data_IF_792170563264
#
_entry.id   IF_792170563264
#
_cell.length_a   1.000
_cell.length_b   1.000
_cell.length_c   1.000
_cell.angle_alpha   90.00
_cell.angle_beta   90.00
_cell.angle_gamma   90.00
#
_symmetry.space_group_name_H-M   'P 1'
#
loop_
_entity.id
_entity.type
_entity.pdbx_description
1 polymer ?
2 non-polymer ?
3 water ?
#
# COMPACT_ATOMS: atom_id res chain seq x y z
N UNK A 20 1.01 -4.24 -25.56
CA UNK A 20 0.54 -3.59 -26.83
C UNK A 20 -0.54 -2.55 -26.51
N UNK A 21 -1.62 -3.05 -25.90
CA UNK A 21 -2.60 -2.26 -25.15
C UNK A 21 -1.92 -1.27 -24.20
N UNK A 22 -0.80 -1.67 -23.57
CA UNK A 22 -0.15 -0.86 -22.56
C UNK A 22 1.14 -0.29 -23.14
N UNK A 23 1.25 -0.19 -24.46
CA UNK A 23 2.47 0.34 -25.04
C UNK A 23 2.73 1.77 -24.53
N UNK A 24 1.69 2.60 -24.52
CA UNK A 24 1.83 4.01 -24.16
C UNK A 24 2.26 4.12 -22.69
N UNK A 25 1.62 3.34 -21.82
CA UNK A 25 1.98 3.31 -20.42
C UNK A 25 3.50 3.09 -20.32
N UNK A 26 3.99 2.18 -21.17
CA UNK A 26 5.37 1.76 -21.11
C UNK A 26 6.28 2.92 -21.46
N UNK A 27 5.88 3.69 -22.48
CA UNK A 27 6.68 4.82 -22.95
C UNK A 27 6.70 5.93 -21.91
N UNK A 28 5.58 6.13 -21.23
CA UNK A 28 5.50 7.11 -20.16
C UNK A 28 6.43 6.72 -19.02
N UNK A 29 6.52 5.42 -18.77
CA UNK A 29 7.31 4.93 -17.68
C UNK A 29 8.76 5.08 -18.05
N UNK A 30 9.12 4.79 -19.31
CA UNK A 30 10.51 4.85 -19.72
C UNK A 30 10.98 6.30 -19.65
N UNK A 31 10.15 7.24 -20.09
CA UNK A 31 10.44 8.66 -20.03
C UNK A 31 10.75 9.09 -18.61
N UNK A 32 9.88 8.69 -17.68
CA UNK A 32 10.02 9.10 -16.30
C UNK A 32 11.30 8.54 -15.72
N UNK A 33 11.54 7.26 -15.98
CA UNK A 33 12.76 6.57 -15.53
C UNK A 33 14.00 7.34 -16.02
N UNK A 34 13.91 7.99 -17.20
CA UNK A 34 15.02 8.78 -17.69
C UNK A 34 15.07 10.13 -16.98
N UNK A 35 13.92 10.84 -16.95
CA UNK A 35 13.93 12.20 -16.43
C UNK A 35 14.32 12.24 -14.96
N UNK A 36 13.98 11.20 -14.20
CA UNK A 36 14.19 11.22 -12.74
C UNK A 36 15.43 10.39 -12.39
N UNK A 37 16.11 9.87 -13.42
CA UNK A 37 17.28 9.02 -13.20
C UNK A 37 17.00 7.98 -12.14
N UNK A 38 15.82 7.34 -12.23
CA UNK A 38 15.22 6.48 -11.19
C UNK A 38 15.13 5.01 -11.59
N UNK A 39 14.80 4.17 -10.60
CA UNK A 39 14.26 2.84 -10.84
C UNK A 39 12.74 2.91 -10.67
N UNK A 40 12.00 2.53 -11.74
CA UNK A 40 10.54 2.51 -11.67
C UNK A 40 9.98 1.11 -11.97
N UNK A 41 9.01 0.67 -11.15
CA UNK A 41 8.37 -0.63 -11.32
C UNK A 41 6.84 -0.49 -11.36
N UNK A 42 6.19 -1.15 -12.34
CA UNK A 42 4.73 -1.12 -12.43
C UNK A 42 4.14 -2.51 -12.70
N UNK A 43 2.97 -2.76 -12.11
CA UNK A 43 2.22 -3.97 -12.36
C UNK A 43 0.73 -3.67 -12.34
N UNK A 44 -0.01 -4.26 -13.27
CA UNK A 44 -1.43 -3.99 -13.45
C UNK A 44 -2.15 -5.31 -13.67
N UNK A 45 -3.12 -5.61 -12.80
CA UNK A 45 -3.91 -6.84 -12.87
C UNK A 45 -5.34 -6.48 -13.19
N UNK A 46 -5.89 -7.09 -14.26
CA UNK A 46 -7.29 -6.98 -14.64
C UNK A 46 -8.04 -8.22 -14.13
N UNK A 47 -8.91 -8.04 -13.13
CA UNK A 47 -9.53 -9.20 -12.51
C UNK A 47 -10.66 -9.80 -13.36
N UNK A 48 -11.27 -9.04 -14.27
CA UNK A 48 -12.39 -9.55 -15.05
C UNK A 48 -11.94 -10.76 -15.87
N UNK A 49 -11.13 -10.52 -16.91
CA UNK A 49 -10.39 -11.58 -17.58
C UNK A 49 -9.20 -11.86 -16.68
N UNK A 50 -8.14 -12.47 -17.21
CA UNK A 50 -6.95 -12.56 -16.39
C UNK A 50 -5.77 -11.84 -17.02
N UNK A 51 -5.98 -10.62 -17.52
CA UNK A 51 -4.89 -9.91 -18.15
C UNK A 51 -4.08 -9.21 -17.05
N UNK A 52 -2.81 -9.03 -17.38
CA UNK A 52 -1.81 -8.55 -16.45
C UNK A 52 -0.66 -7.94 -17.26
N UNK A 53 -0.04 -6.92 -16.70
CA UNK A 53 1.05 -6.22 -17.34
C UNK A 53 2.06 -5.76 -16.25
N UNK A 54 3.36 -5.79 -16.53
CA UNK A 54 4.37 -5.20 -15.65
C UNK A 54 5.52 -4.53 -16.43
N UNK A 55 6.11 -3.51 -15.80
CA UNK A 55 7.42 -2.99 -16.13
C UNK A 55 8.31 -3.10 -14.89
N UNK A 56 9.42 -3.85 -15.02
CA UNK A 56 10.28 -4.17 -13.89
C UNK A 56 9.44 -4.77 -12.75
N UNK A 57 8.46 -5.61 -13.10
CA UNK A 57 7.50 -6.07 -12.13
C UNK A 57 8.09 -7.04 -11.11
N UNK A 58 9.29 -7.51 -11.40
CA UNK A 58 9.98 -8.45 -10.54
C UNK A 58 11.09 -7.76 -9.74
N UNK A 59 11.30 -6.47 -9.95
CA UNK A 59 12.38 -5.80 -9.25
C UNK A 59 11.89 -5.48 -7.84
N UNK A 60 12.85 -5.29 -6.92
CA UNK A 60 12.53 -5.03 -5.53
C UNK A 60 12.49 -3.53 -5.30
N UNK A 61 11.51 -3.10 -4.50
CA UNK A 61 11.38 -1.73 -4.08
C UNK A 61 11.01 -1.73 -2.60
N UNK A 62 11.32 -0.66 -1.86
CA UNK A 62 10.82 -0.50 -0.50
C UNK A 62 9.31 -0.32 -0.44
N UNK A 63 8.70 -1.05 0.52
CA UNK A 63 7.29 -0.93 0.82
C UNK A 63 6.94 0.48 1.27
N UNK A 64 7.80 1.09 2.08
CA UNK A 64 7.38 2.22 2.90
C UNK A 64 5.95 1.95 3.41
N UNK A 65 5.02 2.90 3.28
CA UNK A 65 3.73 2.78 3.96
C UNK A 65 2.77 1.87 3.19
N UNK A 66 3.18 1.29 2.05
CA UNK A 66 2.28 0.41 1.32
C UNK A 66 2.07 -0.88 2.09
N UNK A 67 2.87 -1.08 3.15
CA UNK A 67 2.85 -2.27 3.95
C UNK A 67 1.66 -2.24 4.88
N UNK A 68 1.21 -1.04 5.24
CA UNK A 68 0.27 -0.91 6.33
C UNK A 68 -0.98 -1.72 6.00
N UNK A 69 -1.22 -1.95 4.71
CA UNK A 69 -2.43 -2.67 4.34
C UNK A 69 -2.34 -4.09 4.88
N UNK A 70 -1.13 -4.65 4.81
CA UNK A 70 -0.90 -6.06 5.08
C UNK A 70 -1.11 -6.33 6.56
N UNK A 71 -0.60 -5.45 7.41
CA UNK A 71 -0.74 -5.61 8.87
C UNK A 71 -2.18 -5.43 9.36
N UNK A 72 -2.97 -4.53 8.77
CA UNK A 72 -4.38 -4.41 9.15
C UNK A 72 -5.24 -5.52 8.47
N UNK A 73 -4.76 -6.11 7.39
CA UNK A 73 -5.45 -7.30 6.91
C UNK A 73 -5.10 -8.44 7.88
N UNK A 74 -3.88 -8.45 8.42
CA UNK A 74 -3.60 -9.48 9.42
C UNK A 74 -4.53 -9.32 10.61
N UNK A 75 -4.63 -8.10 11.17
CA UNK A 75 -5.44 -7.91 12.37
C UNK A 75 -6.82 -8.54 12.22
N UNK A 76 -7.52 -8.19 11.14
CA UNK A 76 -8.85 -8.70 10.83
C UNK A 76 -8.85 -10.22 10.68
N UNK A 77 -7.89 -10.77 9.94
CA UNK A 77 -7.80 -12.22 9.82
C UNK A 77 -7.61 -12.86 11.20
N UNK A 78 -6.59 -12.42 11.95
CA UNK A 78 -6.29 -12.98 13.26
C UNK A 78 -7.47 -12.83 14.24
N UNK A 79 -8.29 -11.78 14.09
CA UNK A 79 -9.49 -11.66 14.88
C UNK A 79 -10.51 -12.75 14.51
N UNK A 80 -10.69 -13.06 13.21
CA UNK A 80 -11.64 -14.07 12.77
C UNK A 80 -11.31 -15.41 13.42
N UNK A 81 -10.01 -15.64 13.64
CA UNK A 81 -9.49 -16.89 14.19
C UNK A 81 -9.51 -16.86 15.72
N UNK A 82 -10.01 -15.75 16.28
CA UNK A 82 -10.15 -15.59 17.71
C UNK A 82 -8.86 -15.28 18.46
N UNK A 83 -7.73 -14.99 17.77
CA UNK A 83 -6.42 -14.81 18.42
C UNK A 83 -6.20 -13.39 19.02
N UNK A 84 -7.05 -12.42 18.68
CA UNK A 84 -6.91 -11.08 19.23
C UNK A 84 -8.23 -10.35 19.03
N UNK A 85 -8.53 -9.40 19.93
CA UNK A 85 -9.77 -8.65 19.91
C UNK A 85 -9.46 -7.24 19.37
N UNK A 86 -10.13 -6.79 18.28
CA UNK A 86 -9.97 -5.42 17.78
C UNK A 86 -10.66 -4.31 18.58
N UNK A 87 -11.63 -4.67 19.44
CA UNK A 87 -12.21 -3.72 20.40
C UNK A 87 -11.33 -3.64 21.67
N UNK A 88 -10.21 -4.38 21.72
CA UNK A 88 -9.29 -4.24 22.83
C UNK A 88 -8.32 -3.07 22.59
N UNK A 89 -7.97 -2.36 23.66
CA UNK A 89 -7.34 -1.05 23.60
C UNK A 89 -5.89 -1.08 24.09
N UNK A 90 -5.03 -0.33 23.40
CA UNK A 90 -3.68 -0.12 23.92
C UNK A 90 -3.58 1.32 24.41
N UNK A 91 -2.59 1.52 25.31
CA UNK A 91 -2.39 2.75 26.03
C UNK A 91 -1.19 3.46 25.42
N UNK A 92 -1.36 4.74 25.09
CA UNK A 92 -0.32 5.48 24.40
C UNK A 92 0.55 6.18 25.43
N UNK A 93 1.84 5.88 25.40
CA UNK A 93 2.81 6.63 26.20
C UNK A 93 3.56 7.60 25.29
N UNK A 94 3.89 8.77 25.84
CA UNK A 94 4.67 9.78 25.15
C UNK A 94 5.87 9.15 24.45
N UNK A 95 6.61 8.24 25.10
CA UNK A 95 7.87 7.75 24.55
C UNK A 95 7.65 6.74 23.42
N UNK A 96 6.39 6.36 23.16
CA UNK A 96 6.13 5.45 22.05
C UNK A 96 6.05 6.19 20.71
N UNK A 97 5.92 7.53 20.76
CA UNK A 97 5.66 8.35 19.59
C UNK A 97 6.87 8.39 18.65
N UNK A 98 6.55 8.26 17.34
CA UNK A 98 7.50 8.39 16.25
C UNK A 98 7.00 9.51 15.35
N UNK A 99 7.90 9.99 14.49
CA UNK A 99 7.58 10.99 13.49
C UNK A 99 6.28 10.67 12.75
N UNK A 100 5.47 11.74 12.58
CA UNK A 100 4.20 11.76 11.87
C UNK A 100 3.21 10.72 12.42
N UNK A 101 2.54 11.14 13.49
CA UNK A 101 1.46 10.43 14.16
C UNK A 101 0.38 11.46 14.50
N UNK A 102 -0.37 11.99 13.53
CA UNK A 102 -1.40 12.98 13.84
C UNK A 102 -2.47 12.52 14.84
N UNK A 103 -3.00 11.31 14.64
CA UNK A 103 -4.10 10.80 15.45
C UNK A 103 -3.60 10.48 16.85
N UNK A 104 -2.47 9.81 16.90
CA UNK A 104 -2.05 9.23 18.16
C UNK A 104 -1.45 10.30 19.05
N UNK A 105 -0.85 11.35 18.48
CA UNK A 105 -0.26 12.39 19.30
C UNK A 105 -1.35 13.21 20.00
N UNK A 106 -2.58 13.16 19.49
CA UNK A 106 -3.73 13.78 20.14
C UNK A 106 -4.20 12.97 21.35
N UNK A 107 -3.56 11.84 21.70
CA UNK A 107 -4.19 10.88 22.61
C UNK A 107 -3.22 10.28 23.63
N UNK A 108 -2.06 10.93 23.85
CA UNK A 108 -1.15 10.50 24.90
C UNK A 108 -1.91 10.41 26.22
N UNK A 109 -1.72 9.30 26.95
CA UNK A 109 -2.51 8.99 28.14
C UNK A 109 -3.99 8.73 27.87
N UNK A 110 -4.32 8.25 26.66
CA UNK A 110 -5.60 7.60 26.40
C UNK A 110 -5.34 6.25 25.71
N UNK A 111 -6.40 5.42 25.71
CA UNK A 111 -6.35 4.09 25.10
C UNK A 111 -7.04 4.09 23.73
N UNK A 112 -6.58 3.22 22.84
CA UNK A 112 -7.21 3.15 21.53
C UNK A 112 -7.48 1.68 21.20
N UNK A 113 -8.68 1.44 20.64
CA UNK A 113 -9.02 0.17 20.00
C UNK A 113 -8.11 -0.04 18.78
N UNK A 114 -7.57 -1.26 18.65
CA UNK A 114 -6.80 -1.64 17.48
C UNK A 114 -7.60 -1.29 16.23
N UNK A 115 -8.89 -1.57 16.27
CA UNK A 115 -9.78 -1.17 15.19
C UNK A 115 -9.57 0.31 14.84
N UNK A 116 -9.60 1.18 15.86
CA UNK A 116 -9.38 2.60 15.68
C UNK A 116 -8.00 2.85 15.08
N UNK A 117 -6.98 2.12 15.60
CA UNK A 117 -5.58 2.29 15.19
C UNK A 117 -5.35 1.93 13.71
N UNK A 118 -6.05 0.92 13.22
CA UNK A 118 -6.02 0.59 11.81
C UNK A 118 -6.70 1.68 11.01
N UNK A 119 -7.90 2.13 11.45
CA UNK A 119 -8.56 3.26 10.79
C UNK A 119 -7.55 4.42 10.67
N UNK A 120 -6.88 4.76 11.77
CA UNK A 120 -5.92 5.85 11.80
C UNK A 120 -4.81 5.60 10.77
N UNK A 121 -4.10 4.47 10.88
CA UNK A 121 -2.95 4.26 10.03
C UNK A 121 -3.37 4.05 8.57
N UNK A 122 -4.57 3.52 8.30
CA UNK A 122 -4.94 3.33 6.91
C UNK A 122 -5.45 4.64 6.28
N UNK A 123 -6.03 5.52 7.10
CA UNK A 123 -6.64 6.74 6.56
C UNK A 123 -5.70 7.96 6.63
N UNK A 124 -4.75 8.00 7.58
CA UNK A 124 -3.86 9.15 7.69
C UNK A 124 -2.39 8.75 7.57
N UNK A 125 -2.16 7.44 7.72
CA UNK A 125 -0.83 6.83 7.70
C UNK A 125 -0.04 7.20 8.95
N UNK A 126 -0.76 7.38 10.07
CA UNK A 126 -0.17 7.62 11.38
C UNK A 126 0.83 6.51 11.68
N UNK A 127 2.07 6.87 12.01
CA UNK A 127 3.08 5.83 12.11
C UNK A 127 3.06 5.15 13.48
N UNK A 128 2.69 5.89 14.52
CA UNK A 128 2.64 5.27 15.83
C UNK A 128 1.55 4.20 15.81
N UNK A 129 0.43 4.53 15.20
CA UNK A 129 -0.68 3.62 15.05
C UNK A 129 -0.28 2.33 14.32
N UNK A 130 0.58 2.44 13.30
CA UNK A 130 1.12 1.29 12.59
C UNK A 130 1.96 0.43 13.52
N UNK A 131 2.83 1.06 14.30
CA UNK A 131 3.64 0.31 15.24
C UNK A 131 2.73 -0.44 16.21
N UNK A 132 1.60 0.16 16.58
CA UNK A 132 0.71 -0.50 17.53
C UNK A 132 0.19 -1.76 16.87
N UNK A 133 -0.49 -1.59 15.74
CA UNK A 133 -1.02 -2.68 14.97
C UNK A 133 0.03 -3.79 14.82
N UNK A 134 1.31 -3.45 14.56
CA UNK A 134 2.38 -4.44 14.36
C UNK A 134 2.62 -5.30 15.59
N UNK A 135 2.62 -4.64 16.76
CA UNK A 135 2.82 -5.29 18.04
C UNK A 135 1.68 -6.27 18.36
N UNK A 136 0.50 -6.04 17.81
CA UNK A 136 -0.64 -6.93 18.08
C UNK A 136 -0.75 -8.06 17.04
N UNK A 137 0.13 -8.12 16.02
CA UNK A 137 0.05 -9.20 15.05
C UNK A 137 1.41 -9.88 14.87
N UNK A 138 2.28 -9.81 15.88
CA UNK A 138 3.44 -10.68 15.91
C UNK A 138 4.66 -10.03 15.27
N UNK A 139 4.61 -8.72 15.06
CA UNK A 139 5.78 -7.97 14.64
C UNK A 139 6.05 -8.15 13.15
N UNK A 140 7.22 -7.68 12.67
CA UNK A 140 7.58 -7.78 11.26
C UNK A 140 7.65 -9.22 10.78
N UNK A 141 8.02 -10.14 11.69
CA UNK A 141 8.09 -11.57 11.39
C UNK A 141 6.69 -12.17 11.27
N UNK A 142 5.74 -11.66 12.02
CA UNK A 142 4.38 -12.16 11.90
C UNK A 142 3.78 -11.83 10.53
N UNK A 143 3.98 -10.59 10.11
CA UNK A 143 3.52 -10.07 8.83
C UNK A 143 4.13 -10.88 7.68
N UNK A 144 5.43 -11.16 7.75
CA UNK A 144 6.11 -11.91 6.70
C UNK A 144 5.59 -13.34 6.65
N UNK A 145 5.42 -13.99 7.81
CA UNK A 145 4.93 -15.36 7.85
C UNK A 145 3.57 -15.39 7.15
N UNK A 146 2.77 -14.35 7.40
CA UNK A 146 1.40 -14.28 6.94
C UNK A 146 1.37 -14.23 5.41
N UNK A 147 2.28 -13.40 4.88
CA UNK A 147 2.40 -13.19 3.46
C UNK A 147 2.73 -14.54 2.80
N UNK A 148 3.69 -15.27 3.37
CA UNK A 148 4.05 -16.61 2.92
C UNK A 148 2.81 -17.52 2.90
N UNK A 149 1.94 -17.45 3.92
CA UNK A 149 0.81 -18.35 3.97
C UNK A 149 -0.27 -17.97 2.94
N UNK A 150 -0.35 -16.73 2.47
CA UNK A 150 -1.29 -16.47 1.38
C UNK A 150 -0.57 -16.63 0.04
N UNK A 151 0.72 -16.96 0.08
CA UNK A 151 1.41 -17.31 -1.16
C UNK A 151 2.12 -16.13 -1.81
N UNK A 152 2.34 -15.05 -1.05
CA UNK A 152 3.30 -14.02 -1.46
C UNK A 152 4.67 -14.53 -1.02
N UNK A 153 5.57 -14.73 -1.99
CA UNK A 153 6.88 -15.29 -1.73
C UNK A 153 7.98 -14.22 -1.70
N UNK A 154 7.66 -12.97 -2.08
CA UNK A 154 8.69 -11.95 -2.25
C UNK A 154 8.61 -10.90 -1.12
N UNK A 155 7.39 -10.44 -0.80
CA UNK A 155 7.21 -9.34 0.12
C UNK A 155 7.66 -9.75 1.52
N UNK A 156 8.31 -8.80 2.19
CA UNK A 156 8.85 -9.06 3.51
C UNK A 156 8.96 -7.77 4.32
N UNK A 157 8.42 -7.80 5.54
CA UNK A 157 8.65 -6.78 6.57
C UNK A 157 9.59 -7.30 7.69
N UNK A 158 10.51 -6.40 8.06
CA UNK A 158 11.70 -6.72 8.79
C UNK A 158 11.94 -5.72 9.92
N UNK A 159 11.32 -4.54 9.83
CA UNK A 159 11.55 -3.45 10.78
C UNK A 159 10.25 -2.72 11.02
N UNK A 160 10.22 -1.93 12.09
CA UNK A 160 9.07 -1.12 12.43
C UNK A 160 9.34 0.32 12.00
N UNK A 161 8.47 1.25 12.44
CA UNK A 161 8.62 2.63 12.05
C UNK A 161 9.59 3.29 13.02
N UNK A 162 10.53 4.12 12.54
CA UNK A 162 10.59 4.58 11.15
C UNK A 162 11.67 3.99 10.24
N UNK A 163 12.47 3.08 10.77
CA UNK A 163 13.66 2.60 10.08
C UNK A 163 13.31 1.82 8.82
N UNK A 164 12.08 1.29 8.69
CA UNK A 164 11.69 0.47 7.53
C UNK A 164 11.69 1.30 6.25
N UNK A 165 11.71 2.64 6.38
CA UNK A 165 11.66 3.55 5.26
C UNK A 165 13.04 3.88 4.71
N UNK A 166 14.07 3.16 5.16
CA UNK A 166 15.44 3.54 4.89
C UNK A 166 15.73 3.46 3.38
N UNK A 167 15.25 2.40 2.70
CA UNK A 167 15.17 2.39 1.26
C UNK A 167 16.54 2.35 0.60
N UNK A 168 17.48 1.70 1.29
CA UNK A 168 18.87 1.66 0.90
C UNK A 168 19.03 0.67 -0.26
N UNK A 169 19.95 1.00 -1.17
CA UNK A 169 20.25 0.18 -2.33
C UNK A 169 20.75 -1.22 -1.98
N UNK A 170 20.18 -2.22 -2.63
CA UNK A 170 20.57 -3.61 -2.44
C UNK A 170 20.11 -4.19 -1.09
N UNK A 171 19.46 -3.36 -0.26
CA UNK A 171 18.91 -3.83 1.01
C UNK A 171 17.60 -4.57 0.73
N UNK A 172 17.54 -5.83 1.21
CA UNK A 172 16.39 -6.68 0.99
C UNK A 172 15.26 -6.37 1.99
N UNK A 173 15.59 -5.81 3.14
CA UNK A 173 14.58 -5.62 4.17
C UNK A 173 13.50 -4.63 3.71
N UNK A 174 12.23 -4.95 4.03
CA UNK A 174 11.09 -4.08 3.90
C UNK A 174 10.80 -3.80 2.43
N UNK A 175 10.91 -4.84 1.59
CA UNK A 175 10.74 -4.73 0.15
C UNK A 175 9.59 -5.58 -0.40
N UNK A 176 9.12 -5.20 -1.58
CA UNK A 176 8.20 -6.06 -2.31
C UNK A 176 8.60 -5.99 -3.77
N UNK A 177 7.86 -6.68 -4.63
CA UNK A 177 7.93 -6.41 -6.07
C UNK A 177 6.59 -5.85 -6.50
N UNK A 178 6.52 -5.06 -7.57
CA UNK A 178 5.24 -4.48 -7.94
C UNK A 178 4.23 -5.62 -8.08
N UNK A 179 4.65 -6.72 -8.70
CA UNK A 179 3.74 -7.82 -9.00
C UNK A 179 3.31 -8.51 -7.70
N UNK A 180 4.26 -8.76 -6.82
CA UNK A 180 3.93 -9.51 -5.61
C UNK A 180 2.86 -8.82 -4.76
N UNK A 181 2.97 -7.50 -4.53
CA UNK A 181 2.04 -6.79 -3.69
C UNK A 181 0.70 -6.58 -4.41
N UNK A 182 0.76 -6.41 -5.71
CA UNK A 182 -0.45 -6.35 -6.50
C UNK A 182 -1.23 -7.66 -6.36
N UNK A 183 -0.56 -8.83 -6.44
CA UNK A 183 -1.23 -10.11 -6.21
C UNK A 183 -1.78 -10.20 -4.79
N UNK A 184 -0.99 -9.80 -3.79
CA UNK A 184 -1.40 -9.88 -2.40
C UNK A 184 -2.70 -9.08 -2.17
N UNK A 185 -2.70 -7.84 -2.64
CA UNK A 185 -3.85 -6.96 -2.51
C UNK A 185 -5.05 -7.58 -3.23
N UNK A 186 -4.82 -8.21 -4.39
CA UNK A 186 -5.84 -8.95 -5.11
C UNK A 186 -6.51 -9.99 -4.21
N UNK A 187 -5.70 -10.81 -3.54
CA UNK A 187 -6.19 -11.87 -2.69
C UNK A 187 -6.87 -11.34 -1.44
N UNK A 188 -6.41 -10.21 -0.89
CA UNK A 188 -6.99 -9.71 0.34
C UNK A 188 -8.44 -9.30 0.12
N UNK A 189 -8.71 -8.70 -1.02
CA UNK A 189 -9.98 -8.01 -1.23
C UNK A 189 -10.99 -8.88 -1.98
N UNK A 190 -10.49 -9.83 -2.78
CA UNK A 190 -11.29 -10.57 -3.74
C UNK A 190 -11.15 -12.08 -3.58
N UNK A 191 -10.14 -12.51 -2.80
CA UNK A 191 -9.98 -13.90 -2.43
C UNK A 191 -10.71 -14.22 -1.14
N UNK A 192 -10.51 -15.44 -0.62
CA UNK A 192 -11.36 -15.91 0.46
C UNK A 192 -10.64 -15.98 1.80
N UNK A 193 -9.40 -15.53 1.85
CA UNK A 193 -8.64 -15.44 3.11
C UNK A 193 -9.44 -14.77 4.24
N UNK A 194 -10.26 -13.80 3.88
CA UNK A 194 -11.00 -12.96 4.80
C UNK A 194 -12.50 -13.12 4.56
N UNK A 195 -13.30 -12.95 5.63
CA UNK A 195 -14.75 -12.97 5.49
C UNK A 195 -15.17 -11.77 4.65
N UNK A 196 -16.37 -11.84 4.08
CA UNK A 196 -16.85 -10.78 3.19
C UNK A 196 -16.92 -9.47 3.96
N UNK A 197 -17.43 -9.53 5.19
CA UNK A 197 -17.57 -8.35 6.01
C UNK A 197 -16.17 -7.71 6.18
N UNK A 198 -15.16 -8.52 6.54
CA UNK A 198 -13.80 -8.04 6.72
C UNK A 198 -13.11 -7.59 5.43
N UNK A 199 -13.42 -8.18 4.28
CA UNK A 199 -12.99 -7.63 3.00
C UNK A 199 -13.56 -6.22 2.86
N UNK A 200 -14.79 -6.05 3.33
CA UNK A 200 -15.52 -4.83 3.08
C UNK A 200 -14.98 -3.74 4.01
N UNK A 201 -14.45 -4.16 5.15
CA UNK A 201 -13.91 -3.25 6.14
C UNK A 201 -12.59 -2.69 5.62
N UNK A 202 -11.76 -3.61 5.10
CA UNK A 202 -10.45 -3.30 4.58
C UNK A 202 -10.58 -2.39 3.38
N UNK A 203 -11.55 -2.72 2.51
CA UNK A 203 -11.91 -1.85 1.41
C UNK A 203 -12.19 -0.44 1.91
N UNK A 204 -12.98 -0.32 2.99
CA UNK A 204 -13.40 1.00 3.49
C UNK A 204 -12.19 1.73 4.03
N UNK A 205 -11.34 1.03 4.78
CA UNK A 205 -10.16 1.70 5.27
C UNK A 205 -9.48 2.34 4.05
N UNK A 206 -9.25 1.53 3.02
CA UNK A 206 -8.54 2.03 1.86
C UNK A 206 -9.33 3.08 1.07
N UNK A 207 -10.66 2.91 0.95
CA UNK A 207 -11.52 3.87 0.26
C UNK A 207 -11.52 5.20 1.02
N UNK A 208 -11.40 5.17 2.36
CA UNK A 208 -11.53 6.38 3.17
C UNK A 208 -10.15 6.96 3.54
N UNK A 209 -9.16 6.68 2.69
CA UNK A 209 -7.80 7.24 2.75
C UNK A 209 -7.87 8.74 2.49
N UNK A 210 -7.30 9.54 3.38
CA UNK A 210 -7.46 10.99 3.32
C UNK A 210 -6.19 11.64 2.78
N UNK A 211 -5.15 10.84 2.50
CA UNK A 211 -3.85 11.47 2.30
C UNK A 211 -3.28 11.10 0.95
N UNK A 212 -4.13 10.91 -0.06
CA UNK A 212 -3.67 10.48 -1.37
C UNK A 212 -4.43 11.19 -2.49
N UNK A 213 -5.13 12.28 -2.14
CA UNK A 213 -5.82 13.03 -3.16
C UNK A 213 -4.90 13.53 -4.26
N UNK A 214 -3.60 13.62 -3.99
CA UNK A 214 -2.68 14.19 -4.98
C UNK A 214 -2.15 13.12 -5.93
N UNK A 215 -2.54 11.87 -5.74
CA UNK A 215 -2.03 10.79 -6.55
C UNK A 215 -3.11 10.33 -7.53
N UNK A 216 -3.47 9.05 -7.53
CA UNK A 216 -4.29 8.46 -8.57
C UNK A 216 -5.70 9.03 -8.52
N UNK A 217 -6.21 9.31 -7.32
CA UNK A 217 -7.51 9.96 -7.20
C UNK A 217 -7.59 11.22 -8.05
N UNK A 218 -6.50 11.98 -8.20
CA UNK A 218 -6.58 13.24 -8.88
C UNK A 218 -6.73 13.04 -10.40
N UNK A 219 -6.57 11.80 -10.90
CA UNK A 219 -6.78 11.53 -12.32
C UNK A 219 -7.82 10.41 -12.48
N UNK A 220 -8.63 10.12 -11.46
CA UNK A 220 -9.57 9.02 -11.55
C UNK A 220 -10.74 9.39 -12.47
N UNK A 221 -11.12 8.54 -13.47
CA UNK A 221 -12.24 8.82 -14.37
C UNK A 221 -13.50 9.11 -13.55
N UNK A 222 -14.40 9.93 -14.12
CA UNK A 222 -15.57 10.40 -13.39
C UNK A 222 -16.39 9.16 -13.01
N UNK A 223 -16.90 9.15 -11.77
CA UNK A 223 -17.74 8.07 -11.30
C UNK A 223 -17.02 6.77 -10.92
N UNK A 224 -15.70 6.64 -11.18
CA UNK A 224 -14.97 5.45 -10.78
C UNK A 224 -14.75 5.44 -9.27
N UNK A 225 -14.58 4.26 -8.66
CA UNK A 225 -14.21 4.18 -7.25
C UNK A 225 -12.72 3.85 -7.16
N UNK A 226 -12.15 3.95 -5.95
CA UNK A 226 -10.74 3.72 -5.71
C UNK A 226 -10.53 3.40 -4.23
N UNK A 227 -9.75 2.33 -3.98
CA UNK A 227 -9.23 1.97 -2.67
C UNK A 227 -7.70 1.95 -2.74
N UNK A 228 -7.01 2.70 -1.87
CA UNK A 228 -5.61 2.98 -2.14
C UNK A 228 -4.83 3.15 -0.85
N UNK A 229 -3.52 2.96 -1.02
CA UNK A 229 -2.54 3.02 0.06
C UNK A 229 -1.24 3.45 -0.60
N UNK A 230 -0.58 4.50 -0.06
CA UNK A 230 0.57 5.07 -0.74
C UNK A 230 1.77 5.11 0.20
N UNK A 231 2.93 5.40 -0.38
CA UNK A 231 4.15 5.30 0.39
C UNK A 231 5.16 6.33 -0.09
N UNK A 232 6.04 6.74 0.84
CA UNK A 232 7.18 7.54 0.53
C UNK A 232 8.28 7.16 1.50
N UNK A 233 9.53 7.23 1.05
CA UNK A 233 10.60 7.22 2.04
C UNK A 233 11.91 7.64 1.41
N UNK A 234 12.92 6.79 1.65
CA UNK A 234 14.31 7.18 1.60
C UNK A 234 14.88 6.99 0.21
N UNK A 235 15.90 7.82 -0.08
CA UNK A 235 16.52 7.86 -1.39
C UNK A 235 15.39 7.95 -2.41
N UNK A 236 14.36 8.71 -2.06
CA UNK A 236 13.34 9.17 -2.99
C UNK A 236 12.24 8.15 -3.28
N UNK A 237 12.16 7.04 -2.53
CA UNK A 237 11.14 6.02 -2.74
C UNK A 237 9.74 6.65 -2.71
N UNK A 238 8.91 6.25 -3.66
CA UNK A 238 7.54 6.75 -3.76
C UNK A 238 6.70 5.63 -4.40
N UNK A 239 5.54 5.34 -3.83
CA UNK A 239 4.74 4.26 -4.38
C UNK A 239 3.26 4.43 -4.04
N UNK A 240 2.43 3.71 -4.80
CA UNK A 240 1.05 3.51 -4.41
C UNK A 240 0.61 2.11 -4.83
N UNK A 241 -0.29 1.54 -4.03
CA UNK A 241 -1.01 0.35 -4.43
C UNK A 241 -2.50 0.63 -4.32
N UNK A 242 -3.25 0.37 -5.41
CA UNK A 242 -4.65 0.76 -5.47
C UNK A 242 -5.50 -0.26 -6.24
N UNK A 243 -6.81 -0.27 -5.92
CA UNK A 243 -7.83 -0.97 -6.67
C UNK A 243 -8.80 0.08 -7.21
N UNK A 244 -9.08 0.04 -8.52
CA UNK A 244 -10.09 0.90 -9.08
C UNK A 244 -11.16 0.07 -9.78
N UNK A 245 -12.43 0.50 -9.63
CA UNK A 245 -13.55 -0.18 -10.24
C UNK A 245 -14.71 0.80 -10.45
N UNK A 246 -15.73 0.35 -11.20
CA UNK A 246 -16.89 1.16 -11.54
C UNK A 246 -18.05 0.28 -12.01
N UNK A 247 -19.22 0.91 -12.24
CA UNK A 247 -20.41 0.23 -12.72
C UNK A 247 -20.05 -0.79 -13.81
N UNK A 248 -19.24 -0.40 -14.82
CA UNK A 248 -18.96 -1.25 -15.97
C UNK A 248 -17.56 -1.88 -15.94
N UNK A 249 -16.66 -1.33 -15.11
CA UNK A 249 -15.27 -1.75 -15.11
C UNK A 249 -14.96 -2.59 -13.88
N UNK A 250 -14.67 -3.89 -14.08
CA UNK A 250 -14.39 -4.78 -12.97
C UNK A 250 -13.06 -4.40 -12.29
N UNK A 251 -12.78 -4.78 -11.03
CA UNK A 251 -11.59 -4.28 -10.36
C UNK A 251 -10.29 -4.46 -11.14
N UNK A 252 -9.56 -3.33 -11.26
CA UNK A 252 -8.21 -3.28 -11.75
C UNK A 252 -7.26 -2.88 -10.62
N UNK A 253 -6.19 -3.67 -10.44
CA UNK A 253 -5.20 -3.51 -9.39
C UNK A 253 -3.93 -2.87 -9.96
N UNK A 254 -3.51 -1.78 -9.33
CA UNK A 254 -2.38 -0.99 -9.81
C UNK A 254 -1.34 -0.88 -8.68
N UNK A 255 -0.10 -1.05 -9.09
CA UNK A 255 1.05 -1.11 -8.23
C UNK A 255 2.15 -0.30 -8.91
N UNK A 256 2.52 0.86 -8.33
CA UNK A 256 3.57 1.71 -8.91
C UNK A 256 4.61 2.04 -7.84
N UNK A 257 5.89 1.73 -8.10
CA UNK A 257 7.00 1.94 -7.18
C UNK A 257 8.12 2.66 -7.92
N UNK A 258 8.59 3.77 -7.33
CA UNK A 258 9.80 4.49 -7.71
C UNK A 258 10.83 4.35 -6.58
N UNK A 259 12.11 4.46 -6.94
CA UNK A 259 13.18 4.38 -5.97
C UNK A 259 14.49 4.95 -6.52
N UNK A 260 15.43 5.24 -5.59
CA UNK A 260 16.78 5.70 -5.91
C UNK A 260 16.73 6.93 -6.82
N UNK A 261 15.90 7.90 -6.49
CA UNK A 261 15.87 9.15 -7.24
C UNK A 261 16.13 10.32 -6.31
N UNK A 262 16.64 11.42 -6.88
CA UNK A 262 16.77 12.70 -6.21
C UNK A 262 15.63 13.62 -6.63
N UNK A 263 14.67 13.14 -7.40
CA UNK A 263 13.56 14.01 -7.73
C UNK A 263 12.87 14.54 -6.46
N UNK A 264 12.35 15.75 -6.59
CA UNK A 264 11.44 16.36 -5.64
C UNK A 264 10.16 15.54 -5.49
N UNK A 265 9.62 15.54 -4.27
CA UNK A 265 8.35 14.92 -4.03
C UNK A 265 7.37 15.31 -5.16
N UNK A 266 7.38 16.56 -5.62
CA UNK A 266 6.39 17.02 -6.57
C UNK A 266 6.60 16.28 -7.89
N UNK A 267 7.86 16.07 -8.24
CA UNK A 267 8.25 15.37 -9.45
C UNK A 267 7.82 13.92 -9.35
N UNK A 268 8.00 13.33 -8.15
CA UNK A 268 7.63 11.95 -7.94
C UNK A 268 6.11 11.82 -7.97
N UNK A 269 5.38 12.82 -7.45
CA UNK A 269 3.92 12.75 -7.47
C UNK A 269 3.44 12.90 -8.91
N UNK A 270 4.15 13.70 -9.70
CA UNK A 270 3.78 13.97 -11.07
C UNK A 270 3.92 12.69 -11.91
N UNK A 271 5.01 11.97 -11.70
CA UNK A 271 5.27 10.68 -12.28
C UNK A 271 4.13 9.70 -12.02
N UNK A 272 3.65 9.62 -10.78
CA UNK A 272 2.57 8.72 -10.44
C UNK A 272 1.25 9.08 -11.11
N UNK A 273 0.93 10.36 -11.35
CA UNK A 273 -0.39 10.69 -11.88
C UNK A 273 -0.38 10.58 -13.42
N UNK A 274 0.79 10.76 -14.02
CA UNK A 274 0.97 10.51 -15.45
C UNK A 274 0.80 9.02 -15.78
N UNK A 275 1.51 8.16 -15.04
CA UNK A 275 1.43 6.72 -15.19
C UNK A 275 0.01 6.25 -14.91
N UNK A 276 -0.65 6.81 -13.89
CA UNK A 276 -2.02 6.42 -13.57
C UNK A 276 -2.99 6.75 -14.70
N UNK A 277 -2.79 7.90 -15.31
CA UNK A 277 -3.68 8.40 -16.34
C UNK A 277 -3.54 7.54 -17.60
N UNK A 278 -2.30 7.21 -17.99
CA UNK A 278 -2.07 6.25 -19.05
C UNK A 278 -2.76 4.92 -18.73
N UNK A 279 -2.60 4.44 -17.49
CA UNK A 279 -3.17 3.16 -17.14
C UNK A 279 -4.68 3.28 -17.27
N UNK A 280 -5.24 4.37 -16.77
CA UNK A 280 -6.68 4.51 -16.75
C UNK A 280 -7.21 4.57 -18.18
N UNK A 281 -6.45 5.26 -19.06
CA UNK A 281 -6.78 5.48 -20.47
C UNK A 281 -6.97 4.18 -21.24
N UNK A 282 -6.15 3.20 -20.89
CA UNK A 282 -6.24 1.87 -21.45
C UNK A 282 -7.69 1.37 -21.36
N UNK A 283 -8.35 1.63 -20.22
CA UNK A 283 -9.65 1.09 -19.84
C UNK A 283 -10.83 2.06 -20.09
N UNK A 284 -10.60 3.25 -20.67
CA UNK A 284 -11.68 4.18 -20.96
C UNK A 284 -11.82 4.52 -22.44
N UNK A 285 -10.85 4.13 -23.27
CA UNK A 285 -11.06 4.10 -24.72
C UNK A 285 -10.81 2.68 -25.25
X LIG B 1 9.68 3.62 -27.39
X LIG B 1 9.55 3.19 -26.01
X LIG B 1 10.73 2.85 -28.01
X LIG B 1 8.44 3.41 -28.09
X LIG B 1 10.00 5.03 -27.46
X LIG C 1 12.96 -2.59 -23.87
X LIG C 1 11.83 -2.72 -23.00
X LIG C 1 13.86 -3.69 -23.69
X LIG C 1 12.53 -2.59 -25.26
X LIG C 1 13.64 -1.36 -23.52
X LIG D 1 11.94 13.77 0.81
X LIG D 1 11.27 13.16 1.93
X LIG D 1 12.99 14.65 1.25
X LIG D 1 10.99 14.55 0.05
X LIG D 1 12.52 12.72 -0.02
X LIG E 1 3.84 7.94 3.41
X LIG E 1 3.01 7.78 4.57
X LIG E 1 4.73 6.78 3.29
X LIG E 1 2.98 8.10 2.25
X LIG E 1 4.63 9.14 3.54
X LIG F 1 -17.66 3.31 -16.65
X LIG F 1 -18.29 3.74 -15.42
X LIG F 1 -16.81 2.18 -16.40
X LIG F 1 -18.68 2.93 -17.59
X LIG F 1 -16.89 4.39 -17.22
X LIG G 1 17.90 -12.73 5.33
X LIG G 1 17.51 -12.12 6.58
X LIG G 1 18.94 -13.71 5.60
X LIG G 1 16.76 -13.40 4.74
X LIG G 1 18.40 -11.71 4.43
X LIG H 1 17.39 7.69 3.73
X LIG H 1 18.70 7.11 3.83
X LIG H 1 16.41 6.65 3.94
X LIG H 1 17.22 8.28 2.42
X LIG H 1 17.23 8.70 4.73
X LIG I 1 21.47 -1.28 10.10
X LIG I 1 22.06 -0.66 11.28
X LIG I 1 22.17 -2.50 9.81
X LIG I 1 21.57 -0.37 8.97
X LIG I 1 20.08 -1.57 10.35
#
# INVERSE_FOLDING_TARGET
MKFLLAFSLLIPSVVFASSSKFQQVEQDVKAIEVSLSARIGVSVLDTQNGEYWDYNGNQRFPLTSTFKTIACAKLLYDAEQGKVNPNSTVEIKKADLVTYSPVIEKQVGQAITLDDACFATMTTSDNTAANIILSAVGGPKGVTDFLRQIGDKETRLDRIEPDLNEGKLGDLRDTTTPKAIASTLNKFLFGSALSEMNQKKLESWMVNNQVTGNLLRSVLPAGWNIADRSGAGGFGARSITAVVWSEHQAPIIVSIYLAQTQASMEERNDAIVKIGHSIFDVYTSQSR
SO4 S O1 O2 O3 O4
SO4 S O1 O2 O3 O4
SO4 S O1 O2 O3 O4
SO4 S O1 O2 O3 O4
SO4 S O1 O2 O3 O4
SO4 S O1 O2 O3 O4
SO4 S O1 O2 O3 O4
SO4 S O1 O2 O3 O4
#
